data_IF_498919988508
#
_entry.id   IF_498919988508
#
_cell.length_a   1.000
_cell.length_b   1.000
_cell.length_c   1.000
_cell.angle_alpha   90.00
_cell.angle_beta   90.00
_cell.angle_gamma   90.00
#
_symmetry.space_group_name_H-M   'P 1'
#
loop_
_entity.id
_entity.type
_entity.pdbx_description
1 polymer ?
#
# COMPACT_ATOMS: atom_id res chain seq x y z
N UNK A 1 -21.72 -45.51 -58.10
CA UNK A 1 -23.05 -44.85 -58.32
C UNK A 1 -22.40 -43.47 -56.29
N UNK A 2 -21.46 -42.86 -56.89
CA UNK A 2 -21.71 -41.10 -56.65
C UNK A 2 -22.17 -40.52 -55.46
N UNK A 3 -21.42 -40.02 -54.57
CA UNK A 3 -21.19 -38.27 -54.87
C UNK A 3 -22.16 -38.18 -54.16
N UNK A 4 -21.85 -37.20 -53.08
CA UNK A 4 -22.23 -36.24 -52.60
C UNK A 4 -22.30 -35.62 -50.84
N UNK A 5 -21.02 -34.74 -50.61
CA UNK A 5 -20.59 -33.64 -50.64
C UNK A 5 -21.00 -32.74 -49.92
N UNK A 6 -20.64 -32.36 -48.43
CA UNK A 6 -20.22 -31.09 -47.98
C UNK A 6 -21.20 -30.00 -47.62
N UNK A 7 -21.24 -29.84 -46.33
CA UNK A 7 -21.66 -28.40 -45.68
C UNK A 7 -20.50 -27.67 -44.93
N UNK A 8 -19.90 -26.62 -45.57
CA UNK A 8 -19.39 -25.38 -44.87
C UNK A 8 -18.17 -25.58 -44.27
N UNK A 9 -16.79 -25.43 -44.87
CA UNK A 9 -16.28 -24.60 -44.69
C UNK A 9 -15.91 -23.27 -44.30
N UNK A 10 -16.20 -22.53 -42.78
CA UNK A 10 -16.69 -21.38 -42.27
C UNK A 10 -15.98 -21.27 -41.04
N UNK A 11 -14.45 -20.89 -41.02
CA UNK A 11 -13.49 -19.89 -40.36
C UNK A 11 -12.90 -21.22 -39.53
N UNK A 12 -11.80 -21.99 -40.04
CA UNK A 12 -10.31 -21.91 -39.32
C UNK A 12 -10.39 -21.89 -38.10
N UNK A 13 -11.06 -22.40 -37.27
CA UNK A 13 -10.71 -22.87 -36.33
C UNK A 13 -11.04 -24.58 -35.70
N UNK A 14 -9.61 -25.11 -35.83
CA UNK A 14 -9.55 -26.64 -35.05
C UNK A 14 -10.38 -26.84 -34.11
N UNK A 15 -11.10 -27.80 -33.36
CA UNK A 15 -11.74 -28.15 -31.90
C UNK A 15 -10.03 -28.05 -30.93
N UNK A 16 -9.28 -28.30 -31.01
CA UNK A 16 -8.29 -28.32 -30.89
C UNK A 16 -7.77 -26.87 -30.32
N UNK A 17 -7.87 -25.84 -31.13
CA UNK A 17 -7.67 -24.32 -31.00
C UNK A 17 -8.72 -23.92 -30.12
N UNK A 18 -10.16 -24.41 -30.32
CA UNK A 18 -11.21 -23.62 -29.54
C UNK A 18 -11.14 -24.18 -27.92
N UNK A 19 -10.67 -25.75 -27.98
CA UNK A 19 -10.20 -26.28 -26.31
C UNK A 19 -9.48 -25.56 -25.81
N UNK A 20 -8.03 -24.90 -26.08
CA UNK A 20 -7.07 -24.13 -26.12
C UNK A 20 -7.29 -23.12 -25.84
N UNK A 21 -8.00 -22.25 -26.77
CA UNK A 21 -8.96 -21.18 -26.16
C UNK A 21 -9.69 -21.42 -24.98
N UNK A 22 -10.30 -22.03 -24.69
CA UNK A 22 -11.37 -22.62 -23.86
C UNK A 22 -10.41 -22.69 -22.29
N UNK A 23 -9.78 -23.24 -22.43
CA UNK A 23 -8.53 -23.61 -20.97
C UNK A 23 -7.91 -22.24 -20.53
N UNK A 24 -7.09 -21.81 -21.75
CA UNK A 24 -6.61 -20.12 -21.67
C UNK A 24 -7.58 -19.51 -20.60
N UNK A 25 -8.88 -18.90 -21.47
CA UNK A 25 -9.96 -18.28 -20.89
C UNK A 25 -10.37 -18.21 -19.20
N UNK A 26 -10.35 -19.80 -19.27
CA UNK A 26 -10.48 -20.35 -17.90
C UNK A 26 -9.50 -19.86 -16.90
N UNK A 27 -8.54 -20.25 -17.62
CA UNK A 27 -7.31 -19.94 -16.63
C UNK A 27 -7.19 -19.09 -16.04
N UNK A 28 -7.28 -17.73 -17.40
CA UNK A 28 -7.42 -16.18 -17.09
C UNK A 28 -8.53 -15.86 -15.87
N UNK A 29 -9.45 -16.64 -16.08
CA UNK A 29 -10.80 -16.57 -15.24
C UNK A 29 -10.55 -17.06 -13.68
N UNK A 30 -9.87 -17.89 -13.42
CA UNK A 30 -9.69 -18.80 -12.47
C UNK A 30 -8.75 -17.90 -11.75
N UNK A 31 -7.39 -17.03 -12.24
CA UNK A 31 -6.86 -16.06 -11.84
C UNK A 31 -7.57 -15.19 -10.90
N UNK A 32 -7.50 -15.13 -9.43
CA UNK A 32 -7.80 -14.30 -8.64
C UNK A 32 -7.02 -12.89 -9.04
N UNK A 33 -8.30 -12.05 -8.87
CA UNK A 33 -7.34 -10.68 -9.45
C UNK A 33 -7.02 -10.56 -8.06
N UNK A 34 -5.77 -10.04 -8.14
CA UNK A 34 -5.08 -9.25 -7.03
C UNK A 34 -5.84 -8.56 -5.95
N UNK A 35 -5.60 -8.92 -4.34
CA UNK A 35 -6.38 -7.90 -3.74
C UNK A 35 -5.45 -7.07 -3.48
N UNK A 36 -6.23 -5.62 -3.16
CA UNK A 36 -5.73 -4.45 -2.96
C UNK A 36 -5.71 -3.57 -1.67
N UNK A 37 -4.62 -3.83 -0.93
CA UNK A 37 -4.73 -3.36 0.58
C UNK A 37 -4.11 -1.92 0.42
N UNK A 38 -4.55 -0.76 1.09
CA UNK A 38 -3.71 0.84 1.65
C UNK A 38 -4.04 0.73 3.23
N UNK A 39 -2.67 0.99 3.59
CA UNK A 39 -2.71 2.00 4.57
C UNK A 39 -2.57 3.55 4.61
N UNK A 40 -3.48 4.60 4.69
CA UNK A 40 -3.29 5.94 4.84
C UNK A 40 -3.40 6.79 5.85
N UNK A 41 -2.36 7.32 6.26
CA UNK A 41 -1.87 8.05 7.16
C UNK A 41 -1.88 9.46 7.47
N UNK A 42 -2.47 10.46 7.55
CA UNK A 42 -2.54 11.87 7.94
C UNK A 42 -2.48 12.50 9.23
N UNK A 43 -1.57 13.35 8.87
CA UNK A 43 -1.36 14.08 10.92
C UNK A 43 -1.15 15.15 10.78
N UNK A 44 -1.88 16.54 10.99
CA UNK A 44 -1.82 17.67 11.03
C UNK A 44 -1.51 18.54 12.56
N UNK A 45 -2.46 17.66 13.73
CA UNK A 45 -2.72 18.09 15.19
C UNK A 45 -1.29 17.80 15.68
N UNK A 46 0.22 17.71 15.51
CA UNK A 46 0.92 18.16 16.24
C UNK A 46 0.94 18.82 17.05
N UNK A 47 1.58 18.84 18.27
CA UNK A 47 1.41 19.85 20.01
C UNK A 47 2.75 20.90 19.07
N UNK A 48 4.07 21.02 18.25
CA UNK A 48 4.52 22.04 18.75
C UNK A 48 4.91 22.76 17.28
N UNK A 49 4.16 21.89 16.54
CA UNK A 49 4.53 22.10 14.75
C UNK A 49 3.15 21.48 13.88
N UNK A 50 2.40 22.46 14.06
CA UNK A 50 0.92 21.59 13.34
C UNK A 50 0.98 22.06 12.13
N UNK A 51 0.63 20.86 10.81
CA UNK A 51 0.00 21.08 9.74
C UNK A 51 -1.29 21.18 9.01
N UNK A 52 -1.57 21.43 8.16
CA UNK A 52 -2.86 21.61 7.86
C UNK A 52 -3.12 21.00 6.51
N UNK A 53 -2.23 20.24 5.47
CA UNK A 53 -2.91 19.46 4.39
C UNK A 53 -2.83 18.10 4.23
N UNK A 54 -1.84 17.36 5.46
CA UNK A 54 -1.80 15.99 5.83
C UNK A 54 -3.13 15.45 5.82
N UNK A 55 -4.39 15.87 6.15
CA UNK A 55 -5.96 14.83 6.44
C UNK A 55 -5.87 15.28 4.45
N UNK A 56 -6.32 16.32 3.86
CA UNK A 56 -6.37 16.56 2.47
C UNK A 56 -5.85 15.61 1.99
N UNK A 57 -4.58 15.01 1.88
CA UNK A 57 -3.26 14.45 0.73
C UNK A 57 -4.50 12.91 1.12
N UNK A 58 -4.76 12.55 2.38
CA UNK A 58 -4.56 11.24 2.59
C UNK A 58 -6.11 11.00 1.96
N UNK A 59 -6.80 11.88 2.35
CA UNK A 59 -8.49 12.03 1.23
C UNK A 59 -8.53 12.00 -0.24
N UNK A 60 -7.56 12.62 -0.63
CA UNK A 60 -6.94 12.84 -2.20
C UNK A 60 -6.64 11.06 -2.72
N UNK A 61 -5.47 10.84 -1.50
CA UNK A 61 -5.40 9.63 -1.97
C UNK A 61 -6.21 8.63 -2.03
N UNK A 62 -6.92 8.29 -1.05
CA UNK A 62 -8.34 7.09 -0.81
C UNK A 62 -9.40 7.61 -2.17
N UNK A 63 -9.61 8.72 -2.47
CA UNK A 63 -10.50 9.22 -3.95
C UNK A 63 -10.28 8.56 -5.24
N UNK A 64 -8.53 8.98 -5.13
CA UNK A 64 -7.59 7.82 -6.14
C UNK A 64 -7.47 6.90 -6.79
N UNK A 65 -7.17 6.23 -5.00
CA UNK A 65 -7.32 4.48 -5.09
C UNK A 65 -9.31 3.84 -5.59
N UNK A 66 -10.00 4.44 -4.88
CA UNK A 66 -11.07 3.98 -4.96
C UNK A 66 -11.53 4.20 -6.89
N UNK A 67 -11.57 5.05 -7.37
CA UNK A 67 -12.28 5.77 -8.11
C UNK A 67 -10.88 5.30 -9.55
N UNK A 68 -9.87 5.42 -9.47
CA UNK A 68 -8.80 5.44 -10.87
C UNK A 68 -8.31 4.07 -10.55
N UNK A 69 -7.88 3.24 -9.31
CA UNK A 69 -7.27 2.45 -9.38
C UNK A 69 -7.79 1.27 -8.71
N UNK A 70 -9.20 0.88 -8.54
CA UNK A 70 -10.30 0.03 -8.18
C UNK A 70 -9.90 -0.38 -6.75
N UNK A 71 -9.16 0.37 -5.87
CA UNK A 71 -9.43 -0.36 -4.64
C UNK A 71 -10.79 -0.46 -3.87
N UNK A 72 -10.86 -1.49 -3.55
CA UNK A 72 -12.23 -1.69 -2.13
C UNK A 72 -11.91 -0.72 -1.29
N UNK A 73 -13.31 0.11 -0.86
CA UNK A 73 -13.23 0.92 -0.06
C UNK A 73 -12.90 0.29 1.57
N UNK A 74 -13.37 -1.05 1.79
CA UNK A 74 -13.47 -2.04 3.10
C UNK A 74 -11.75 -2.60 3.17
N UNK A 75 -10.83 -2.43 2.25
CA UNK A 75 -9.74 -2.87 2.00
C UNK A 75 -8.75 -1.34 2.26
N UNK A 76 -9.17 -0.31 2.45
CA UNK A 76 -8.32 1.19 2.53
C UNK A 76 -8.74 1.41 4.02
N UNK A 77 -7.44 0.83 5.38
CA UNK A 77 -7.09 1.80 6.34
C UNK A 77 -6.60 2.98 6.39
N UNK A 78 -7.43 4.09 7.27
CA UNK A 78 -7.29 5.40 7.18
C UNK A 78 -7.11 5.72 8.82
N UNK A 79 -5.75 6.04 9.45
CA UNK A 79 -5.24 6.76 10.16
C UNK A 79 -5.04 8.27 10.43
N UNK A 80 -6.16 9.16 11.06
CA UNK A 80 -6.00 10.27 11.29
C UNK A 80 -5.56 10.96 12.62
N UNK A 81 -5.06 11.97 12.65
CA UNK A 81 -4.65 12.86 14.13
C UNK A 81 -4.34 11.80 14.97
N UNK A 82 -5.10 11.50 16.53
CA UNK A 82 -5.60 11.30 17.72
C UNK A 82 -5.13 9.76 17.66
N UNK A 83 -5.20 9.23 15.82
CA UNK A 83 -5.76 7.47 16.00
C UNK A 83 -4.05 7.74 15.22
N UNK A 84 -3.30 8.27 14.78
CA UNK A 84 -2.11 7.79 14.43
C UNK A 84 -0.92 7.98 15.57
N UNK A 85 -1.09 7.20 16.36
CA UNK A 85 -0.17 7.26 17.37
C UNK A 85 0.91 6.20 17.26
N UNK A 86 1.84 5.92 17.43
CA UNK A 86 3.08 4.77 17.58
C UNK A 86 2.28 3.58 17.71
N UNK A 87 1.52 3.55 18.59
CA UNK A 87 0.80 1.71 18.59
C UNK A 87 -0.10 1.85 17.56
N UNK A 88 -0.80 3.34 17.14
CA UNK A 88 -1.67 2.65 16.11
C UNK A 88 -1.16 2.57 14.78
N UNK A 89 -0.06 3.17 14.76
CA UNK A 89 0.57 2.48 13.22
C UNK A 89 1.37 1.38 13.41
N UNK A 90 1.89 0.58 14.37
CA UNK A 90 2.12 -0.38 14.39
C UNK A 90 1.01 -1.53 14.59
N UNK A 91 -0.51 -0.99 14.98
CA UNK A 91 -0.88 -1.79 15.09
C UNK A 91 -1.91 -2.36 14.00
N UNK A 92 -2.05 -0.97 13.07
CA UNK A 92 -2.67 -1.05 11.40
C UNK A 92 -1.32 -2.07 10.36
N UNK A 93 -0.10 -1.25 10.74
CA UNK A 93 1.28 -2.50 9.63
C UNK A 93 0.62 -3.66 10.36
N UNK A 94 0.87 -4.04 11.51
CA UNK A 94 0.46 -5.49 11.66
C UNK A 94 -1.00 -6.22 11.33
N UNK A 95 -1.82 -5.92 11.88
CA UNK A 95 -3.08 -6.60 11.68
C UNK A 95 -3.91 -5.81 10.16
N UNK A 96 -3.37 -5.22 9.57
CA UNK A 96 -4.23 -4.89 8.18
C UNK A 96 -3.33 -4.89 7.15
N UNK A 97 -1.80 -4.80 6.78
CA UNK A 97 -1.32 -4.93 6.09
C UNK A 97 -0.79 -6.51 6.27
N UNK A 98 0.74 -6.42 6.96
CA UNK A 98 1.23 -7.61 7.61
C UNK A 98 0.40 -9.21 7.30
N UNK A 99 -0.51 -9.35 8.06
CA UNK A 99 -1.27 -10.35 8.78
C UNK A 99 -1.85 -10.68 6.87
N UNK A 100 -2.47 -9.58 6.48
CA UNK A 100 -3.63 -9.88 5.50
C UNK A 100 -3.64 -10.07 3.89
N UNK A 101 -2.04 -9.36 3.53
CA UNK A 101 -1.31 -9.80 2.74
C UNK A 101 -0.70 -10.65 2.14
N UNK A 102 -1.36 -11.35 0.76
CA UNK A 102 -1.09 -12.94 0.16
C UNK A 102 0.21 -12.17 -1.03
N UNK A 103 0.84 -13.56 -1.35
CA UNK A 103 1.90 -12.86 -2.29
C UNK A 103 0.69 -13.42 -3.88
N UNK A 104 0.94 -12.00 -4.62
CA UNK A 104 0.33 -11.42 -5.39
C UNK A 104 -0.36 -10.11 -5.68
N UNK A 105 -0.72 -9.41 -4.02
CA UNK A 105 -1.42 -8.96 -3.83
C UNK A 105 -1.04 -7.52 -3.97
N UNK A 106 -1.27 -6.08 -4.38
CA UNK A 106 -0.80 -4.64 -4.24
C UNK A 106 -1.24 -4.05 -2.55
N UNK A 107 -0.11 -3.76 -2.12
CA UNK A 107 -0.01 -3.15 -1.49
C UNK A 107 0.16 -1.52 -1.15
N UNK A 108 -0.38 -0.03 -0.59
CA UNK A 108 -0.08 1.07 -0.60
C UNK A 108 0.12 1.35 0.67
N UNK A 109 1.29 1.85 0.89
CA UNK A 109 1.85 2.84 2.00
C UNK A 109 1.51 4.38 1.84
N UNK A 110 0.52 5.25 2.25
CA UNK A 110 0.84 6.89 2.22
C UNK A 110 0.58 7.28 4.03
N UNK A 111 1.69 7.68 3.69
CA UNK A 111 1.86 8.85 4.99
C UNK A 111 2.25 10.72 4.62
N UNK A 112 1.33 11.72 5.07
CA UNK A 112 1.86 12.60 4.97
C UNK A 112 1.49 13.34 6.38
N UNK A 113 2.60 14.02 6.88
CA UNK A 113 3.26 14.14 8.67
C UNK A 113 4.35 14.54 8.30
N UNK A 114 4.99 14.44 9.46
CA UNK A 114 6.24 14.88 9.48
C UNK A 114 7.15 13.84 9.70
N UNK A 115 8.40 14.43 9.21
CA UNK A 115 9.88 12.99 9.55
C UNK A 115 10.35 13.42 10.00
N UNK A 116 11.61 12.84 10.68
CA UNK A 116 12.71 13.21 11.33
C UNK A 116 13.70 12.30 11.09
N UNK A 117 15.20 12.54 11.64
CA UNK A 117 16.52 11.34 11.05
C UNK A 117 17.34 11.44 12.99
N UNK A 118 16.89 10.47 13.55
CA UNK A 118 17.58 10.12 14.10
C UNK A 118 19.16 9.29 14.23
N UNK A 119 19.84 9.05 15.28
CA UNK A 119 21.35 7.93 15.30
C UNK A 119 20.90 6.73 14.90
N UNK A 120 21.22 6.24 13.85
CA UNK A 120 21.52 4.63 13.62
C UNK A 120 22.59 4.32 14.69
N UNK A 121 22.27 3.26 15.18
CA UNK A 121 23.22 2.34 16.17
C UNK A 121 24.09 1.70 14.92
N UNK A 122 23.16 1.06 14.25
CA UNK A 122 24.16 -0.07 13.49
C UNK A 122 24.55 0.33 12.12
N UNK A 123 24.35 1.49 12.25
CA UNK A 123 25.46 2.60 11.16
C UNK A 123 24.99 1.91 9.56
N UNK A 124 23.80 1.56 9.42
CA UNK A 124 23.41 1.08 7.51
C UNK A 124 23.70 1.66 6.68
N UNK A 125 23.86 3.44 6.88
CA UNK A 125 24.11 4.27 6.25
C UNK A 125 25.01 5.14 6.32
N UNK A 126 26.25 5.72 5.42
CA UNK A 126 27.30 6.47 5.78
C UNK A 126 27.51 7.78 6.94
N UNK A 127 25.95 8.36 7.21
CA UNK A 127 26.12 9.34 8.11
C UNK A 127 25.48 8.94 9.46
N UNK A 128 24.73 7.20 9.57
CA UNK A 128 25.07 6.91 10.56
C UNK A 128 23.40 7.36 10.81
N UNK A 129 22.18 7.86 9.82
CA UNK A 129 21.60 7.97 10.52
C UNK A 129 19.96 7.31 9.81
N UNK A 130 18.66 7.32 10.21
CA UNK A 130 17.42 6.80 10.32
C UNK A 130 16.72 7.46 9.90
N UNK A 131 15.97 7.49 9.13
CA UNK A 131 14.48 8.29 8.93
C UNK A 131 13.87 8.05 9.24
N UNK A 132 12.65 8.83 9.74
CA UNK A 132 11.73 8.27 10.76
C UNK A 132 9.97 9.15 10.31
N UNK A 133 9.09 8.26 10.38
CA UNK A 133 7.99 8.83 10.31
C UNK A 133 7.38 9.71 11.83
N UNK A 134 7.25 10.13 12.20
CA UNK A 134 6.84 10.86 13.56
C UNK A 134 5.34 10.89 13.64
N UNK A 135 5.09 10.16 14.65
CA UNK A 135 3.47 9.62 15.33
C UNK A 135 2.76 11.05 16.02
N UNK A 136 1.61 11.16 15.78
CA UNK A 136 1.12 12.28 16.85
C UNK A 136 1.57 11.99 18.69
N UNK A 137 1.69 11.29 18.90
CA UNK A 137 2.49 10.72 20.03
C UNK A 137 3.81 10.67 20.03
N UNK A 138 4.51 11.92 19.02
CA UNK A 138 5.97 11.45 18.58
C UNK A 138 6.07 13.17 19.23
N UNK A 139 7.87 12.83 19.55
CA UNK A 139 8.04 14.15 20.31
C UNK A 139 9.33 14.48 19.62
N UNK A 140 9.05 15.85 18.54
CA UNK A 140 10.40 16.32 18.03
C UNK A 140 11.75 16.47 18.87
N UNK A 141 12.43 16.19 18.76
CA UNK A 141 13.66 16.37 19.49
C UNK A 141 14.43 17.73 19.22
N UNK A 142 14.90 18.08 20.15
CA UNK A 142 15.55 19.44 20.48
C UNK A 142 16.51 19.98 19.57
N UNK A 143 16.13 21.08 18.33
CA UNK A 143 16.57 21.16 17.08
C UNK A 143 16.48 20.50 16.03
N UNK A 144 15.25 20.03 16.29
CA UNK A 144 14.69 19.72 14.69
C UNK A 144 14.08 20.73 13.68
N UNK A 145 14.57 20.59 12.63
CA UNK A 145 14.86 19.42 11.58
C UNK A 145 16.26 19.49 11.39
N UNK A 146 17.30 20.58 12.27
CA UNK A 146 18.76 20.55 11.96
C UNK A 146 19.68 19.66 13.11
N UNK A 147 19.13 19.18 14.25
CA UNK A 147 19.97 17.87 15.04
C UNK A 147 19.47 16.53 14.87
N UNK A 148 19.63 15.23 14.64
CA UNK A 148 19.44 14.28 15.09
C UNK A 148 19.13 14.09 17.08
N UNK A 149 18.38 12.92 17.15
CA UNK A 149 17.96 12.50 18.52
C UNK A 149 17.65 11.41 18.73
N UNK A 150 17.39 11.03 20.27
CA UNK A 150 16.30 9.83 20.26
C UNK A 150 14.91 10.22 20.13
N UNK A 151 14.45 9.37 19.76
CA UNK A 151 12.73 9.52 19.48
C UNK A 151 12.08 8.34 19.44
N UNK A 152 10.57 7.98 19.56
CA UNK A 152 9.46 6.92 19.73
C UNK A 152 9.11 6.82 18.50
N UNK A 153 9.17 7.65 17.08
CA UNK A 153 9.41 7.59 15.55
C UNK A 153 9.56 5.96 15.41
N UNK A 154 8.60 5.57 14.47
CA UNK A 154 8.30 5.01 13.04
C UNK A 154 9.68 4.55 12.52
N UNK A 155 10.53 3.50 12.46
CA UNK A 155 11.70 3.62 11.86
C UNK A 155 11.37 1.97 10.86
N UNK A 156 12.12 2.07 9.61
CA UNK A 156 12.88 0.54 8.73
C UNK A 156 12.49 -0.59 10.07
N UNK A 157 13.82 -0.57 11.17
CA UNK A 157 13.59 -1.42 11.93
C UNK A 157 12.48 -1.38 12.98
N UNK A 158 11.68 -0.62 12.83
CA UNK A 158 10.78 -0.63 14.14
C UNK A 158 9.50 -1.68 13.50
N UNK A 159 9.12 -1.62 12.06
CA UNK A 159 8.45 -2.32 11.22
C UNK A 159 8.71 -3.95 10.94
N UNK A 160 10.06 -4.27 10.62
CA UNK A 160 10.73 -5.34 10.80
C UNK A 160 11.73 -5.77 11.55
#
# INVERSE_FOLDING_TARGET
MQFAGSTLAGLGLSQLDLQSMGDRYARVLAQSTPRKLALLVGINTYKNAPLKGCITDVNLQQQLLIHRFGFNPKDILILTDGQATRQGLLSAFEEHLIKQAKPGDIVVYHFSGHGSQVKDPDCDFSDCLNSTFVPIDGILPEGFPQQPGAVADIMGHTLF
#
